data_IF_808670530121
#
_entry.id   IF_808670530121
#
_cell.length_a   1.000
_cell.length_b   1.000
_cell.length_c   1.000
_cell.angle_alpha   90.00
_cell.angle_beta   90.00
_cell.angle_gamma   90.00
#
_symmetry.space_group_name_H-M   'P 1'
#
loop_
_entity.id
_entity.type
_entity.pdbx_description
1 polymer ?
#
# COMPACT_ATOMS: atom_id res chain seq x y z
N UNK A 1 -6.56 20.24 86.59
CA UNK A 1 -5.69 20.06 85.77
C UNK A 1 -6.84 19.05 84.92
N UNK A 2 -6.80 18.28 83.69
CA UNK A 2 -8.03 17.87 82.45
C UNK A 2 -8.42 16.62 83.06
N UNK A 3 -9.48 16.73 83.23
CA UNK A 3 -9.85 15.64 83.77
C UNK A 3 -10.20 14.46 82.34
N UNK A 4 -10.09 15.13 81.31
CA UNK A 4 -9.83 14.11 80.15
C UNK A 4 -8.72 14.21 79.45
N UNK A 5 -8.16 13.01 79.16
CA UNK A 5 -6.78 13.47 78.21
C UNK A 5 -6.82 13.08 76.90
N UNK A 6 -6.68 14.44 76.14
CA UNK A 6 -6.81 14.86 74.90
C UNK A 6 -6.52 13.51 73.84
N UNK A 7 -5.27 12.90 74.24
CA UNK A 7 -5.04 12.15 72.97
C UNK A 7 -5.39 10.81 73.45
N UNK A 8 -6.15 10.30 74.65
CA UNK A 8 -7.06 9.21 74.42
C UNK A 8 -8.44 9.36 74.06
N UNK A 9 -8.91 10.82 74.40
CA UNK A 9 -10.48 11.00 73.45
C UNK A 9 -10.44 11.29 72.06
N UNK A 10 -9.18 11.63 71.47
CA UNK A 10 -8.97 11.87 69.83
C UNK A 10 -8.39 10.07 69.93
N UNK A 11 -7.87 9.28 70.17
CA UNK A 11 -7.89 7.74 70.29
C UNK A 11 -9.07 6.94 70.07
N UNK A 12 -10.21 7.40 70.80
CA UNK A 12 -11.41 6.90 70.84
C UNK A 12 -12.06 7.51 70.27
N UNK A 13 -11.93 8.62 69.35
CA UNK A 13 -13.05 9.15 68.31
C UNK A 13 -12.12 8.87 66.47
N UNK A 14 -11.39 8.56 66.61
CA UNK A 14 -10.47 8.45 65.28
C UNK A 14 -11.07 7.74 64.75
N UNK A 15 -12.04 6.96 64.56
CA UNK A 15 -12.84 6.23 63.52
C UNK A 15 -14.07 6.65 63.31
N UNK A 16 -14.56 7.75 64.13
CA UNK A 16 -15.73 8.52 63.70
C UNK A 16 -14.88 9.91 63.05
N UNK A 17 -13.84 10.14 63.23
CA UNK A 17 -13.15 11.78 62.57
C UNK A 17 -12.75 10.95 61.65
N UNK A 18 -12.17 9.88 60.91
CA UNK A 18 -11.83 9.17 59.96
C UNK A 18 -13.06 8.97 58.89
N UNK A 19 -14.74 8.53 59.43
CA UNK A 19 -15.47 8.20 58.71
C UNK A 19 -16.10 9.98 58.03
N UNK A 20 -16.35 10.58 59.09
CA UNK A 20 -16.15 12.27 58.71
C UNK A 20 -15.80 12.67 57.57
N UNK A 21 -14.30 12.47 57.66
CA UNK A 21 -13.13 13.10 57.05
C UNK A 21 -13.34 12.57 55.60
N UNK A 22 -13.58 11.66 55.40
CA UNK A 22 -13.91 10.54 54.10
C UNK A 22 -15.06 10.53 53.95
N UNK A 23 -16.16 11.43 54.10
CA UNK A 23 -17.70 11.96 53.62
C UNK A 23 -18.44 10.44 54.17
N UNK A 24 -18.29 9.80 55.09
CA UNK A 24 -18.80 8.49 54.83
C UNK A 24 -18.23 7.67 54.29
N UNK A 25 -17.32 7.42 53.55
CA UNK A 25 -16.87 6.49 52.49
C UNK A 25 -17.47 7.19 51.03
N UNK A 26 -18.39 7.57 50.71
CA UNK A 26 -19.21 8.16 49.88
C UNK A 26 -17.99 8.64 48.23
N UNK A 27 -17.43 9.67 48.46
CA UNK A 27 -16.24 9.50 47.75
C UNK A 27 -15.46 8.73 47.36
N UNK A 28 -14.94 7.71 48.34
CA UNK A 28 -14.25 6.17 47.78
C UNK A 28 -14.89 5.54 46.99
N UNK A 29 -16.46 5.34 47.11
CA UNK A 29 -17.27 4.69 46.00
C UNK A 29 -17.38 5.04 44.98
N UNK A 30 -17.89 6.33 44.68
CA UNK A 30 -17.58 7.21 43.47
C UNK A 30 -16.78 6.81 42.90
N UNK A 31 -15.66 7.37 43.59
CA UNK A 31 -14.52 7.05 42.20
C UNK A 31 -14.36 5.58 41.73
N UNK A 32 -14.77 4.97 42.92
CA UNK A 32 -13.97 3.42 42.69
C UNK A 32 -14.83 2.09 41.96
N UNK A 33 -15.95 2.96 42.31
CA UNK A 33 -17.39 1.93 41.47
C UNK A 33 -17.76 2.53 40.02
N UNK A 34 -18.36 3.63 40.21
CA UNK A 34 -18.76 4.71 39.14
C UNK A 34 -18.11 5.04 38.35
N UNK A 35 -16.84 6.06 38.86
CA UNK A 35 -15.51 6.35 37.84
C UNK A 35 -14.77 5.55 37.31
N UNK A 36 -14.19 4.38 37.66
CA UNK A 36 -13.85 3.38 37.36
C UNK A 36 -14.79 2.74 36.35
N UNK A 37 -16.02 2.29 36.62
CA UNK A 37 -16.67 1.86 36.19
C UNK A 37 -17.17 1.93 34.37
N UNK A 38 -17.27 3.52 34.62
CA UNK A 38 -17.25 4.50 33.74
C UNK A 38 -16.34 4.37 32.42
N UNK A 39 -15.17 4.36 33.29
CA UNK A 39 -13.65 5.11 32.09
C UNK A 39 -13.48 3.74 31.66
N UNK A 40 -13.82 2.25 32.26
CA UNK A 40 -14.05 1.35 31.89
C UNK A 40 -14.54 0.71 30.73
N UNK A 41 -15.75 1.19 31.09
CA UNK A 41 -16.93 0.86 29.99
C UNK A 41 -16.76 1.93 28.41
N UNK A 42 -16.37 3.17 28.52
CA UNK A 42 -16.26 4.11 27.83
C UNK A 42 -14.50 3.73 27.05
N UNK A 43 -13.59 2.57 27.31
CA UNK A 43 -12.59 2.46 26.66
C UNK A 43 -12.86 1.00 26.46
N UNK A 44 -13.67 0.25 26.72
CA UNK A 44 -14.30 -0.63 25.59
C UNK A 44 -14.64 -0.43 24.46
N UNK A 45 -15.50 0.31 24.70
CA UNK A 45 -16.52 0.63 23.39
C UNK A 45 -15.81 1.67 22.44
N UNK A 46 -14.73 2.51 23.00
CA UNK A 46 -13.93 3.30 22.11
C UNK A 46 -13.13 1.68 21.36
N UNK A 47 -12.63 1.07 22.10
CA UNK A 47 -11.50 -0.03 21.70
C UNK A 47 -12.35 -1.02 20.77
N UNK A 48 -13.73 -1.38 20.77
CA UNK A 48 -14.54 -1.98 19.84
C UNK A 48 -14.91 -1.44 19.20
N UNK A 49 -15.12 0.03 18.81
CA UNK A 49 -15.87 0.94 17.85
C UNK A 49 -14.92 1.14 16.88
N UNK A 50 -13.39 1.69 17.29
CA UNK A 50 -12.48 2.34 16.83
C UNK A 50 -11.42 0.74 16.26
N UNK A 51 -10.93 0.47 16.96
CA UNK A 51 -10.20 -0.72 16.27
C UNK A 51 -10.93 -1.93 15.76
N UNK A 52 -12.07 -1.98 15.57
CA UNK A 52 -12.62 -3.62 15.65
C UNK A 52 -13.62 -2.82 14.28
N UNK A 53 -14.14 -2.00 14.71
CA UNK A 53 -14.72 -1.83 13.02
C UNK A 53 -14.47 -0.66 12.16
N UNK A 54 -13.70 0.40 12.78
CA UNK A 54 -13.03 1.66 11.73
C UNK A 54 -11.59 1.34 11.18
N UNK A 55 -10.80 0.53 11.75
CA UNK A 55 -9.43 0.09 11.39
C UNK A 55 -9.45 -1.51 10.54
N UNK A 56 -10.69 -1.97 10.76
CA UNK A 56 -11.18 -3.86 10.53
C UNK A 56 -11.65 -3.35 9.15
N UNK A 57 -12.35 -1.94 9.10
CA UNK A 57 -13.16 -1.77 8.01
C UNK A 57 -12.09 -1.60 6.57
N UNK A 58 -11.33 -0.30 7.16
CA UNK A 58 -10.19 0.34 6.29
C UNK A 58 -9.34 -0.73 5.90
N UNK A 59 -8.79 -1.93 6.85
CA UNK A 59 -7.91 -2.92 6.03
C UNK A 59 -8.16 -3.50 5.43
N UNK A 60 -9.88 -4.42 5.78
CA UNK A 60 -10.78 -4.73 4.31
C UNK A 60 -10.79 -4.08 3.29
N UNK A 61 -11.00 -3.07 2.94
CA UNK A 61 -10.78 -2.10 1.96
C UNK A 61 -9.25 -1.82 1.44
N UNK A 62 -8.49 -1.64 2.07
CA UNK A 62 -6.98 -1.73 1.21
C UNK A 62 -6.63 -2.96 0.99
N UNK A 63 -6.95 -4.56 1.39
CA UNK A 63 -6.97 -5.75 1.13
C UNK A 63 -7.64 -5.77 -0.57
N UNK A 64 -8.90 -5.03 -0.59
CA UNK A 64 -9.62 -5.44 -1.45
C UNK A 64 -9.15 -4.35 -2.92
N UNK A 65 -8.64 -3.02 -2.56
CA UNK A 65 -8.19 -2.10 -3.19
C UNK A 65 -6.86 -3.07 -4.32
N UNK A 66 -5.87 -3.41 -3.28
CA UNK A 66 -4.39 -3.94 -3.41
C UNK A 66 -4.74 -5.12 -4.54
N UNK A 67 -5.41 -6.05 -4.33
CA UNK A 67 -6.03 -7.26 -4.70
C UNK A 67 -6.28 -7.00 -6.57
N UNK A 68 -7.18 -5.77 -6.16
CA UNK A 68 -8.18 -5.00 -7.88
C UNK A 68 -6.98 -4.30 -8.54
N UNK A 69 -6.16 -3.53 -7.64
CA UNK A 69 -5.15 -3.24 -8.58
C UNK A 69 -3.66 -3.97 -9.02
N UNK A 70 -3.71 -5.15 -8.03
CA UNK A 70 -2.55 -5.92 -8.80
C UNK A 70 -2.51 -6.68 -9.36
N UNK A 71 -4.18 -7.25 -9.90
CA UNK A 71 -4.46 -7.98 -10.58
C UNK A 71 -4.79 -6.92 -12.02
N UNK A 72 -5.21 -5.82 -12.03
CA UNK A 72 -5.31 -4.93 -13.27
C UNK A 72 -3.51 -4.66 -13.61
N UNK A 73 -2.37 -4.63 -12.99
CA UNK A 73 -1.11 -4.66 -13.16
C UNK A 73 -0.46 -6.04 -13.38
N UNK A 74 -0.62 -6.68 -13.27
CA UNK A 74 -0.69 -8.14 -13.66
C UNK A 74 -1.01 -8.61 -14.97
N UNK A 75 -2.30 -8.14 -15.28
CA UNK A 75 -3.17 -8.94 -16.29
C UNK A 75 -2.98 -7.95 -17.61
N UNK A 76 -2.52 -6.17 -17.08
CA UNK A 76 -2.73 -5.39 -18.31
C UNK A 76 -1.51 -4.91 -18.52
N UNK A 77 -0.90 -4.33 -17.82
CA UNK A 77 0.39 -4.13 -17.88
C UNK A 77 1.69 -4.85 -18.18
N UNK A 78 1.29 -5.96 -17.32
CA UNK A 78 2.87 -7.19 -18.42
C UNK A 78 2.18 -7.80 -18.78
N UNK A 79 1.59 -8.21 -18.94
CA UNK A 79 1.27 -9.14 -20.20
C UNK A 79 1.00 -8.13 -21.52
N UNK A 80 0.10 -6.91 -21.41
CA UNK A 80 0.49 -6.07 -22.34
C UNK A 80 1.49 -5.58 -22.99
N UNK A 81 2.99 -5.42 -22.30
CA UNK A 81 4.23 -4.97 -22.27
C UNK A 81 4.96 -6.12 -22.65
N UNK A 82 4.60 -7.11 -22.09
CA UNK A 82 5.42 -8.52 -22.23
C UNK A 82 4.89 -8.74 -23.90
N UNK A 83 3.79 -8.84 -24.23
CA UNK A 83 3.07 -9.35 -25.86
C UNK A 83 3.49 -7.98 -27.14
N UNK A 84 3.60 -6.99 -26.35
CA UNK A 84 4.22 -5.85 -27.33
C UNK A 84 5.38 -5.99 -27.75
N UNK A 85 6.36 -6.19 -26.37
CA UNK A 85 7.88 -6.20 -26.76
C UNK A 85 8.06 -7.88 -26.94
N UNK A 86 7.93 -8.25 -26.72
CA UNK A 86 7.86 -9.89 -27.60
C UNK A 86 7.41 -9.46 -29.24
N UNK A 87 6.85 -9.20 -28.93
CA UNK A 87 5.79 -8.77 -30.48
C UNK A 87 7.21 -8.26 -31.31
N UNK A 88 7.45 -7.15 -30.87
CA UNK A 88 8.47 -6.20 -32.11
C UNK A 88 9.68 -6.90 -31.96
N UNK A 89 10.36 -7.99 -30.52
CA UNK A 89 10.99 -8.42 -31.46
C UNK A 89 11.35 -9.74 -32.31
N UNK A 90 10.39 -10.53 -32.13
CA UNK A 90 9.90 -11.67 -33.37
C UNK A 90 9.40 -10.94 -34.17
N UNK A 91 8.95 -9.72 -34.31
CA UNK A 91 8.90 -9.01 -36.04
C UNK A 91 10.27 -8.71 -36.35
N UNK A 92 11.32 -8.22 -35.61
CA UNK A 92 12.67 -8.12 -36.03
C UNK A 92 13.23 -9.20 -36.37
N UNK A 93 13.28 -9.98 -35.97
CA UNK A 93 13.50 -11.38 -36.16
C UNK A 93 13.22 -11.69 -37.70
N UNK A 94 12.24 -12.11 -37.78
CA UNK A 94 11.53 -12.49 -38.58
C UNK A 94 11.65 -11.64 -39.99
N UNK A 95 11.76 -10.52 -39.75
CA UNK A 95 12.08 -9.39 -41.27
C UNK A 95 13.66 -9.89 -41.33
N UNK A 96 14.37 -9.61 -40.30
CA UNK A 96 15.77 -10.26 -40.44
C UNK A 96 16.00 -11.58 -41.02
N UNK A 97 15.51 -12.63 -40.59
CA UNK A 97 15.23 -14.00 -41.08
C UNK A 97 15.13 -13.74 -42.44
N UNK A 98 13.97 -13.37 -43.12
CA UNK A 98 13.44 -13.18 -44.29
C UNK A 98 14.26 -12.37 -45.68
N UNK A 99 15.31 -11.28 -44.81
CA UNK A 99 16.32 -10.38 -45.41
C UNK A 99 17.52 -11.01 -45.64
N UNK A 100 17.56 -12.12 -44.75
CA UNK A 100 18.77 -12.61 -44.82
C UNK A 100 19.00 -13.72 -46.39
N UNK A 101 17.54 -14.23 -46.81
CA UNK A 101 17.80 -14.74 -47.74
C UNK A 101 18.20 -14.19 -48.62
N UNK A 102 17.44 -12.62 -49.01
CA UNK A 102 18.34 -12.46 -49.71
C UNK A 102 19.62 -12.05 -50.30
N UNK A 103 20.87 -12.85 -49.29
CA UNK A 103 22.22 -13.14 -49.09
C UNK A 103 22.29 -14.43 -50.00
N UNK A 104 22.22 -15.06 -50.97
CA UNK A 104 22.42 -16.10 -51.58
C UNK A 104 23.61 -16.84 -51.37
N UNK A 105 24.85 -15.89 -51.12
CA UNK A 105 26.03 -16.40 -51.02
C UNK A 105 26.79 -16.91 -52.14
N UNK A 106 25.89 -16.17 -53.27
CA UNK A 106 26.10 -16.38 -54.68
C UNK A 106 27.11 -15.20 -55.11
N UNK A 107 28.13 -14.86 -55.53
CA UNK A 107 29.10 -14.07 -56.19
C UNK A 107 28.16 -13.40 -57.11
N UNK A 108 27.64 -14.16 -57.99
CA UNK A 108 27.15 -13.73 -58.71
C UNK A 108 25.60 -12.96 -59.01
N UNK A 109 25.01 -13.17 -57.84
CA UNK A 109 23.83 -12.36 -57.12
C UNK A 109 24.33 -11.05 -56.73
N UNK A 110 25.33 -10.65 -56.15
CA UNK A 110 25.82 -9.57 -55.72
C UNK A 110 26.07 -8.83 -56.69
N UNK A 111 27.13 -9.53 -57.78
CA UNK A 111 27.43 -8.87 -58.84
C UNK A 111 26.48 -7.70 -59.74
N UNK A 112 24.53 -8.73 -59.50
CA UNK A 112 23.46 -7.74 -60.13
C UNK A 112 23.03 -6.96 -59.80
N UNK A 113 22.97 -7.21 -58.55
CA UNK A 113 22.40 -5.94 -57.33
C UNK A 113 23.54 -5.16 -57.73
N UNK A 114 25.03 -4.83 -57.63
CA UNK A 114 25.58 -3.94 -57.87
C UNK A 114 25.01 -3.19 -58.66
N UNK A 115 25.07 -3.98 -60.58
CA UNK A 115 24.81 -3.20 -61.70
C UNK A 115 23.26 -2.68 -61.50
N UNK A 116 22.34 -3.39 -60.76
CA UNK A 116 21.40 -2.62 -60.81
C UNK A 116 20.98 -1.32 -59.54
N UNK A 117 22.14 -1.11 -58.91
CA UNK A 117 21.97 -0.14 -57.81
C UNK A 117 23.21 0.68 -58.99
N UNK A 118 23.90 0.75 -59.31
CA UNK A 118 24.33 1.92 -60.82
C UNK A 118 23.28 2.49 -61.62
N UNK A 119 22.62 1.96 -62.23
CA UNK A 119 21.37 1.96 -63.00
C UNK A 119 20.29 2.69 -62.48
N UNK A 120 20.24 2.68 -61.06
CA UNK A 120 19.24 3.04 -59.81
C UNK A 120 19.65 4.34 -60.00
N UNK A 121 21.07 4.67 -59.78
CA UNK A 121 21.41 6.20 -59.18
C UNK A 121 21.66 6.70 -59.92
N UNK A 122 22.59 6.34 -61.37
CA UNK A 122 22.53 7.55 -62.63
C UNK A 122 20.54 7.29 -63.28
N UNK A 123 19.95 6.64 -63.01
CA UNK A 123 18.61 7.29 -63.49
C UNK A 123 17.70 8.21 -62.45
N UNK A 124 18.14 7.96 -61.25
CA UNK A 124 17.79 9.24 -60.60
C UNK A 124 18.23 10.43 -60.68
N UNK A 125 19.42 10.45 -60.22
CA UNK A 125 20.26 11.61 -60.82
C UNK A 125 20.04 12.31 -62.45
N UNK A 126 19.90 11.53 -63.65
CA UNK A 126 19.12 11.99 -64.55
C UNK A 126 18.08 12.40 -64.48
N UNK A 127 17.27 11.65 -63.81
CA UNK A 127 15.81 12.50 -63.38
C UNK A 127 15.58 13.81 -62.22
N UNK A 128 16.72 14.08 -61.76
CA UNK A 128 16.60 15.41 -60.77
C UNK A 128 17.27 16.00 -61.73
N UNK A 129 18.22 15.83 -62.74
CA UNK A 129 18.65 17.32 -63.26
C UNK A 129 18.50 17.73 -64.39
N UNK A 130 16.92 17.09 -64.99
CA UNK A 130 15.57 17.58 -65.63
C UNK A 130 14.77 18.12 -64.92
#
# INVERSE_FOLDING_TARGET
>A
KGLIDPQRAYAALKPLHTTFKEQFFTERLYHRVFARGYMGLSKGLFHLGDRFLIDGFLNLLNFLYFRVVKFLWMKLDIMAVDLFVNGVAKASYWMGKKSRNLQTGLLNNYVSFLLLGIVLLLGLILYQMR
#
